data_IF_905804322100
#
_entry.id   IF_905804322100
#
_cell.length_a   1.000
_cell.length_b   1.000
_cell.length_c   1.000
_cell.angle_alpha   90.00
_cell.angle_beta   90.00
_cell.angle_gamma   90.00
#
_symmetry.space_group_name_H-M   'P 1'
#
loop_
_entity.id
_entity.type
_entity.pdbx_description
1 polymer ?
#
# COMPACT_ATOMS: atom_id res chain seq x y z
N UNK A 1 14.19 -12.56 -10.05
CA UNK A 1 14.80 -14.02 -9.83
C UNK A 1 13.73 -15.37 -9.60
N UNK A 2 14.04 -16.34 -10.59
CA UNK A 2 13.40 -17.55 -10.74
C UNK A 2 13.80 -18.99 -10.02
N UNK A 3 13.20 -19.54 -8.58
CA UNK A 3 14.07 -20.69 -7.75
C UNK A 3 13.04 -22.04 -8.05
N UNK A 4 13.77 -22.97 -8.18
CA UNK A 4 12.73 -23.68 -8.12
C UNK A 4 12.67 -24.41 -6.98
N UNK A 5 11.45 -24.78 -6.48
CA UNK A 5 11.35 -25.50 -5.14
C UNK A 5 10.65 -27.44 -5.54
N UNK A 6 11.89 -27.79 -4.94
CA UNK A 6 11.89 -29.20 -4.43
C UNK A 6 11.47 -29.35 -3.48
N UNK A 7 11.07 -31.06 -3.32
CA UNK A 7 10.75 -31.52 -2.21
C UNK A 7 12.13 -32.35 -1.27
N UNK A 8 12.02 -32.08 0.01
CA UNK A 8 13.38 -32.16 0.47
C UNK A 8 13.06 -33.08 1.83
N UNK A 9 12.67 -34.10 2.03
CA UNK A 9 12.07 -35.10 3.15
C UNK A 9 10.42 -35.08 3.06
N UNK A 10 10.47 -34.34 3.72
CA UNK A 10 9.02 -33.94 4.62
C UNK A 10 8.69 -32.75 3.98
N UNK A 11 9.60 -32.04 3.96
CA UNK A 11 9.07 -30.11 4.09
C UNK A 11 9.71 -30.08 2.25
N UNK A 12 9.32 -28.50 1.80
CA UNK A 12 9.96 -27.76 0.56
C UNK A 12 11.33 -27.41 0.86
N UNK A 13 12.21 -27.75 0.11
CA UNK A 13 13.50 -26.43 -0.37
C UNK A 13 13.38 -25.63 -1.65
N UNK A 14 13.60 -24.47 -1.49
CA UNK A 14 14.38 -23.71 -2.37
C UNK A 14 15.83 -23.87 -2.77
N UNK A 15 16.27 -24.38 -3.95
CA UNK A 15 17.41 -24.65 -5.05
C UNK A 15 17.54 -23.00 -5.43
N UNK A 16 18.70 -22.41 -4.20
CA UNK A 16 19.55 -21.36 -4.70
C UNK A 16 21.01 -22.03 -5.34
N UNK A 17 21.71 -21.55 -6.41
CA UNK A 17 22.61 -21.56 -6.99
C UNK A 17 24.06 -20.70 -5.59
N UNK A 18 25.34 -21.25 -5.74
CA UNK A 18 26.36 -20.35 -5.19
C UNK A 18 25.91 -18.95 -5.07
N UNK A 19 26.12 -18.70 -6.75
CA UNK A 19 25.97 -16.97 -6.73
C UNK A 19 24.56 -16.09 -6.52
N UNK A 20 23.80 -16.77 -6.93
CA UNK A 20 22.30 -16.62 -6.10
C UNK A 20 22.23 -16.48 -4.16
N UNK A 21 22.65 -17.08 -3.68
CA UNK A 21 22.83 -17.23 -2.32
C UNK A 21 23.74 -16.07 -1.98
N UNK A 22 25.10 -16.11 -2.81
CA UNK A 22 26.33 -14.61 -2.49
C UNK A 22 25.17 -13.16 -2.61
N UNK A 23 24.62 -13.30 -3.80
CA UNK A 23 23.62 -12.02 -3.99
C UNK A 23 22.53 -11.70 -2.77
N UNK A 24 21.80 -12.63 -2.71
CA UNK A 24 20.83 -12.41 -1.64
C UNK A 24 21.18 -12.38 -0.28
N UNK A 25 22.81 -12.33 0.04
CA UNK A 25 23.72 -12.33 1.25
C UNK A 25 23.34 -13.65 2.15
N UNK A 26 22.86 -14.81 1.95
CA UNK A 26 22.05 -15.85 2.65
C UNK A 26 23.42 -17.17 2.66
N UNK A 27 23.61 -17.81 3.82
CA UNK A 27 24.51 -18.60 3.79
C UNK A 27 23.88 -19.68 4.90
N UNK A 28 24.65 -20.89 4.92
CA UNK A 28 24.52 -22.01 5.46
C UNK A 28 24.33 -21.61 6.89
N UNK A 29 22.87 -22.31 7.52
CA UNK A 29 22.98 -21.49 8.80
C UNK A 29 22.04 -20.79 9.01
N UNK A 30 21.93 -19.74 8.01
CA UNK A 30 20.96 -18.22 8.37
C UNK A 30 19.73 -18.68 8.17
N UNK A 31 18.82 -18.14 9.20
CA UNK A 31 17.34 -18.14 9.50
C UNK A 31 16.68 -16.70 8.49
N UNK A 32 16.47 -17.18 7.68
CA UNK A 32 15.32 -16.09 6.52
C UNK A 32 14.01 -15.81 6.91
N UNK A 33 13.12 -15.04 6.81
CA UNK A 33 11.58 -14.97 6.87
C UNK A 33 11.30 -14.76 5.30
N UNK A 34 10.41 -15.64 5.30
CA UNK A 34 9.92 -16.04 3.54
C UNK A 34 8.52 -14.76 3.93
N UNK A 35 8.16 -13.88 3.24
CA UNK A 35 7.07 -13.38 3.13
C UNK A 35 6.79 -13.15 1.72
N UNK A 36 4.99 -13.18 1.22
CA UNK A 36 4.75 -12.83 -0.50
C UNK A 36 5.53 -11.61 0.24
N UNK A 37 5.81 -11.30 -1.70
CA UNK A 37 5.76 -9.43 -2.03
C UNK A 37 4.07 -9.24 -1.49
N UNK A 38 4.19 -8.13 -0.98
CA UNK A 38 2.94 -7.55 -1.13
C UNK A 38 3.15 -6.87 -2.42
N UNK A 39 1.98 -7.42 -3.10
CA UNK A 39 1.70 -6.68 -4.53
C UNK A 39 1.85 -5.33 -4.75
N UNK A 40 2.90 -5.25 -5.44
CA UNK A 40 2.49 -3.39 -5.98
C UNK A 40 1.42 -2.86 -6.07
N UNK A 41 0.24 -3.75 -6.30
CA UNK A 41 -1.30 -3.53 -6.31
C UNK A 41 -1.95 -3.86 -5.01
N UNK A 42 -1.16 -3.81 -4.07
CA UNK A 42 -1.60 -3.98 -2.41
C UNK A 42 -2.37 -2.71 -2.39
N UNK A 43 -3.05 -2.06 -2.41
CA UNK A 43 -4.21 -1.04 -1.68
C UNK A 43 -3.54 -1.14 -0.18
N UNK A 44 -3.00 0.28 0.37
CA UNK A 44 -2.85 0.15 1.57
C UNK A 44 -4.13 -0.09 2.67
N UNK A 45 -3.93 -0.17 3.77
CA UNK A 45 -5.00 -1.15 4.49
C UNK A 45 -4.83 -0.08 5.60
N UNK A 46 -5.57 0.46 6.44
CA UNK A 46 -5.83 0.82 7.68
C UNK A 46 -7.06 0.66 8.59
N UNK A 47 -6.67 0.61 9.88
CA UNK A 47 -7.76 -0.07 10.53
C UNK A 47 -8.44 -1.30 9.88
N UNK A 48 -7.96 -2.00 8.91
CA UNK A 48 -8.73 -2.92 8.63
C UNK A 48 -9.54 -2.43 7.05
N UNK A 49 -9.52 -1.05 6.59
CA UNK A 49 -10.36 -0.80 6.00
C UNK A 49 -9.65 -0.25 4.52
N UNK A 50 -9.75 -0.54 3.55
CA UNK A 50 -8.81 -0.20 2.13
C UNK A 50 -8.79 1.52 2.15
N UNK A 51 -7.43 1.98 2.14
CA UNK A 51 -7.11 3.33 1.48
C UNK A 51 -7.49 3.84 0.46
N UNK A 52 -8.79 4.41 0.32
CA UNK A 52 -9.01 5.47 -1.14
C UNK A 52 -8.25 5.91 -1.88
N UNK A 53 -8.14 5.90 -2.79
CA UNK A 53 -7.14 7.01 -3.78
C UNK A 53 -8.57 8.37 -4.18
N UNK A 54 -7.65 9.72 -4.21
CA UNK A 54 -8.52 11.03 -4.66
C UNK A 54 -9.56 10.62 -5.47
N UNK A 55 -8.66 10.05 -6.75
CA UNK A 55 -9.26 9.70 -7.80
C UNK A 55 -10.71 8.41 -7.70
N UNK A 56 -10.57 7.47 -7.15
CA UNK A 56 -11.66 6.77 -6.73
C UNK A 56 -12.57 7.72 -6.00
N UNK A 57 -12.56 8.08 -4.72
CA UNK A 57 -13.58 9.16 -4.10
C UNK A 57 -14.31 10.06 -5.35
N UNK A 58 -13.55 10.52 -5.97
CA UNK A 58 -13.94 11.23 -7.14
C UNK A 58 -15.35 10.73 -7.84
N UNK A 59 -14.60 9.57 -8.50
CA UNK A 59 -15.16 8.69 -9.84
C UNK A 59 -16.66 8.11 -9.20
N UNK A 60 -16.39 7.68 -7.42
CA UNK A 60 -17.56 7.24 -6.74
C UNK A 60 -18.64 8.72 -6.55
N UNK A 61 -18.50 9.78 -5.71
CA UNK A 61 -19.10 10.88 -6.38
C UNK A 61 -19.81 10.66 -7.58
N UNK A 62 -19.32 10.99 -8.53
CA UNK A 62 -19.69 10.96 -9.85
C UNK A 62 -20.65 9.88 -10.10
N UNK A 63 -20.51 8.64 -9.74
CA UNK A 63 -21.43 7.39 -9.87
C UNK A 63 -22.47 7.41 -9.17
N UNK A 64 -22.79 8.56 -7.88
CA UNK A 64 -23.43 8.25 -6.76
C UNK A 64 -24.27 9.49 -7.39
N UNK A 65 -24.00 10.45 -8.25
CA UNK A 65 -24.89 11.14 -9.04
C UNK A 65 -25.02 12.46 -8.38
N UNK A 66 -25.50 13.80 -8.85
CA UNK A 66 -25.62 15.12 -8.00
C UNK A 66 -25.91 15.46 -7.06
N UNK A 67 -26.71 14.44 -6.11
CA UNK A 67 -26.92 14.92 -4.85
C UNK A 67 -26.05 14.37 -3.64
N UNK A 68 -25.18 13.95 -4.18
CA UNK A 68 -23.68 13.55 -3.89
C UNK A 68 -22.40 14.04 -3.81
N UNK A 69 -22.82 15.41 -4.87
CA UNK A 69 -21.58 16.13 -4.63
C UNK A 69 -22.19 17.50 -4.05
N UNK A 70 -21.83 17.86 -2.43
CA UNK A 70 -22.32 18.89 -1.60
C UNK A 70 -22.32 20.17 -2.87
N UNK A 71 -23.11 20.91 -2.15
CA UNK A 71 -22.95 22.30 -2.74
C UNK A 71 -21.30 23.14 -1.92
N UNK A 72 -21.22 24.23 -2.72
CA UNK A 72 -20.08 25.07 -1.84
C UNK A 72 -21.18 25.78 -0.64
N UNK A 73 -20.42 25.41 0.43
CA UNK A 73 -20.74 26.25 1.67
C UNK A 73 -20.46 27.79 1.90
N UNK A 74 -20.75 29.30 1.57
CA UNK A 74 -20.27 29.77 1.93
C UNK A 74 -20.43 30.11 3.30
N UNK A 75 -19.13 30.20 3.78
CA UNK A 75 -19.13 29.91 5.68
C UNK A 75 -19.17 31.42 5.88
N UNK A 76 -19.22 32.27 5.31
CA UNK A 76 -19.63 34.33 5.84
C UNK A 76 -17.66 34.88 6.14
N UNK A 77 -17.89 35.60 6.28
CA UNK A 77 -16.49 36.29 6.31
C UNK A 77 -15.93 35.92 7.16
N UNK A 78 -14.44 36.29 7.52
CA UNK A 78 -13.65 35.54 9.04
C UNK A 78 -14.23 36.47 9.95
N UNK A 79 -14.31 35.69 11.26
CA UNK A 79 -14.80 36.19 12.58
C UNK A 79 -13.56 35.58 13.42
N UNK A 80 -13.47 36.52 14.31
CA UNK A 80 -12.54 36.40 15.41
C UNK A 80 -11.35 36.77 15.22
N UNK A 81 -10.26 35.85 16.51
CA UNK A 81 -9.03 35.95 16.41
C UNK A 81 -8.03 35.38 15.15
N UNK A 82 -8.83 34.81 14.20
CA UNK A 82 -8.13 33.22 13.48
C UNK A 82 -8.10 34.45 11.72
N UNK A 83 -8.40 36.19 12.03
CA UNK A 83 -8.45 36.89 10.89
C UNK A 83 -6.77 37.28 10.27
N UNK A 84 -6.40 37.00 9.90
CA UNK A 84 -4.92 37.01 9.03
C UNK A 84 -4.71 38.51 8.54
N UNK A 85 -4.08 39.57 8.96
CA UNK A 85 -3.99 40.75 8.72
C UNK A 85 -2.64 40.50 7.66
N UNK A 86 -2.73 40.96 6.57
CA UNK A 86 -1.09 41.58 5.76
C UNK A 86 -1.11 42.51 5.71
N UNK A 87 -0.78 43.79 6.38
CA UNK A 87 -0.44 44.57 6.75
C UNK A 87 1.23 44.98 7.06
#
# INVERSE_FOLDING_TARGET
MEAKVVRWGDDFAVKLTAGEAEELGVREGTTVEVSKPRSPVTRRVVNGEPVMTLAEMIAEMERLGPSHRPELVDWGPDVGAEIVRDD
#
